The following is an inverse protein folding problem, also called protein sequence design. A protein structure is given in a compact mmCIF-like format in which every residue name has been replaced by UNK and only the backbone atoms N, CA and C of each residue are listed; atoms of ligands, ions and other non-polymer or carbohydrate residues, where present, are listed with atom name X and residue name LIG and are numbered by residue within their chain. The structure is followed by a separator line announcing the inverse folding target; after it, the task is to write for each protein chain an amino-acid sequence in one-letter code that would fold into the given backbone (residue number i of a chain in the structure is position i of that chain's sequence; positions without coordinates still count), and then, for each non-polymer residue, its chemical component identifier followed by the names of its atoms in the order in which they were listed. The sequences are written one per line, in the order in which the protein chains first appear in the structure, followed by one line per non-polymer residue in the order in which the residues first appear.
data_IF_770800654800
#
_entry.id   IF_770800654800
#
_cell.length_a   1.000
_cell.length_b   1.000
_cell.length_c   1.000
_cell.angle_alpha   90.00
_cell.angle_beta   90.00
_cell.angle_gamma   90.00
#
_symmetry.space_group_name_H-M   'P 1'
#
loop_
_entity.id
_entity.type
_entity.pdbx_description
1 polymer ?
#
# COMPACT_ATOMS: atom_id res chain seq x y z
N UNK A 1 24.33 1.72 -9.60
CA UNK A 1 24.36 2.84 -9.72
C UNK A 1 23.19 3.72 -10.77
N UNK A 2 22.77 4.34 -10.88
CA UNK A 2 22.04 4.39 -12.40
C UNK A 2 22.25 6.31 -12.71
N UNK A 3 22.13 6.40 -13.82
CA UNK A 3 22.45 8.08 -13.93
C UNK A 3 21.25 8.61 -14.05
N UNK A 4 20.96 9.55 -13.57
CA UNK A 4 19.61 10.41 -13.51
C UNK A 4 19.55 11.33 -14.89
N UNK A 5 18.36 12.12 -14.65
CA UNK A 5 18.53 12.70 -15.86
C UNK A 5 18.72 14.32 -15.45
N UNK A 6 19.15 14.52 -14.54
CA UNK A 6 20.06 15.31 -13.82
C UNK A 6 21.59 15.15 -14.12
N UNK A 7 22.28 15.79 -15.07
CA UNK A 7 23.76 15.11 -15.42
C UNK A 7 24.43 15.51 -14.33
N UNK A 8 25.51 14.33 -14.15
CA UNK A 8 26.42 14.37 -13.03
C UNK A 8 25.77 13.76 -11.51
N UNK A 9 24.20 13.32 -11.85
CA UNK A 9 23.70 12.90 -10.28
C UNK A 9 23.53 11.29 -11.21
N UNK A 10 23.67 10.47 -9.76
CA UNK A 10 23.53 9.39 -10.08
C UNK A 10 22.49 8.72 -8.29
N UNK A 11 21.53 7.85 -9.14
CA UNK A 11 20.94 7.15 -8.04
C UNK A 11 21.43 6.18 -7.63
N UNK A 12 21.46 6.04 -6.57
CA UNK A 12 22.01 5.18 -5.54
C UNK A 12 20.59 4.58 -4.72
N UNK A 13 21.25 3.20 -4.83
CA UNK A 13 19.29 2.26 -4.01
C UNK A 13 19.99 1.39 -3.20
N UNK A 14 19.86 1.55 -1.55
CA UNK A 14 20.49 0.76 -0.77
C UNK A 14 19.40 -0.34 0.04
N UNK A 15 18.80 -0.65 -1.01
CA UNK A 15 17.83 -1.78 -0.87
C UNK A 15 16.67 -1.09 -0.38
N UNK A 16 16.61 0.03 1.06
CA UNK A 16 15.58 0.33 1.46
C UNK A 16 15.50 1.95 1.14
N UNK A 17 15.85 2.60 0.01
CA UNK A 17 16.16 4.50 -0.07
C UNK A 17 16.63 4.33 -1.07
N UNK A 18 16.30 5.62 -1.85
CA UNK A 18 17.40 6.07 -3.03
C UNK A 18 17.71 7.62 -2.25
N UNK A 19 19.36 7.50 -3.09
CA UNK A 19 20.10 8.74 -2.35
C UNK A 19 20.63 8.30 -3.77
N UNK A 20 21.13 10.25 -3.34
CA UNK A 20 22.06 10.99 -5.21
C UNK A 20 22.89 11.35 -4.94
N UNK A 21 23.63 10.72 -5.56
CA UNK A 21 25.52 11.09 -5.19
C UNK A 21 25.67 11.63 -6.41
N UNK A 22 26.70 12.89 -5.96
CA UNK A 22 27.01 13.86 -7.05
C UNK A 22 28.72 13.57 -6.70
N UNK A 23 29.67 13.05 -7.92
CA UNK A 23 30.95 12.52 -7.78
C UNK A 23 31.81 14.00 -7.61
N UNK A 24 31.35 14.72 -8.62
CA UNK A 24 32.26 16.45 -8.74
C UNK A 24 32.68 17.07 -7.44
N UNK A 25 31.34 16.90 -6.47
CA UNK A 25 31.64 17.56 -5.19
C UNK A 25 31.19 16.60 -4.07
N UNK A 26 31.77 15.09 -4.10
CA UNK A 26 31.51 14.13 -3.18
C UNK A 26 30.73 14.24 -2.45
N UNK A 27 29.31 14.75 -3.00
CA UNK A 27 28.00 15.13 -2.03
C UNK A 27 27.32 13.89 -2.66
N UNK A 28 26.33 13.50 -1.43
CA UNK A 28 24.93 12.42 -1.02
C UNK A 28 24.15 13.91 -0.79
N UNK A 29 22.61 13.75 -1.53
CA UNK A 29 21.57 14.24 -1.42
C UNK A 29 20.44 13.01 -0.87
N UNK A 30 20.14 13.12 0.13
CA UNK A 30 18.89 12.99 0.23
C UNK A 30 17.03 13.26 0.29
N UNK A 31 16.12 12.86 -0.09
CA UNK A 31 14.87 13.58 -0.71
C UNK A 31 14.36 12.88 -1.50
N UNK A 32 13.52 13.73 -2.27
CA UNK A 32 12.72 13.03 -3.99
C UNK A 32 13.39 14.05 -4.69
N UNK A 33 13.94 13.76 -5.93
CA UNK A 33 14.23 14.19 -7.30
C UNK A 33 12.87 15.34 -7.81
N UNK A 34 12.33 16.01 -7.89
CA UNK A 34 11.07 16.43 -9.16
C UNK A 34 11.41 17.51 -9.90
N UNK A 35 11.20 17.07 -10.81
CA UNK A 35 11.69 17.80 -11.73
C UNK A 35 10.93 18.81 -12.60
N UNK A 36 11.32 19.86 -13.41
CA UNK A 36 10.83 21.11 -13.40
C UNK A 36 8.78 21.17 -13.83
N UNK A 37 8.29 20.31 -14.38
CA UNK A 37 6.91 19.77 -15.05
C UNK A 37 6.39 19.18 -13.63
N UNK A 38 6.87 19.14 -12.09
CA UNK A 38 6.19 18.93 -11.01
C UNK A 38 6.90 17.02 -11.17
N UNK A 39 7.10 16.52 -12.13
CA UNK A 39 7.18 14.77 -12.27
C UNK A 39 8.51 13.88 -10.82
N UNK A 40 7.77 13.06 -9.64
CA UNK A 40 8.51 12.53 -9.04
C UNK A 40 9.23 11.96 -9.62
N UNK A 41 10.52 11.74 -9.92
CA UNK A 41 11.52 10.98 -10.50
C UNK A 41 11.91 9.65 -9.46
N UNK A 42 12.33 9.96 -8.28
CA UNK A 42 12.15 9.16 -7.11
C UNK A 42 11.25 8.27 -7.00
N UNK A 43 9.91 8.60 -7.44
CA UNK A 43 8.47 7.76 -6.82
C UNK A 43 8.28 6.83 -8.16
N UNK A 44 8.70 7.44 -9.19
CA UNK A 44 8.47 6.59 -10.90
C UNK A 44 9.84 5.27 -10.62
N UNK A 45 11.06 5.44 -9.56
CA UNK A 45 12.12 4.61 -9.81
C UNK A 45 11.49 3.57 -8.61
N UNK A 46 11.05 3.96 -7.24
CA UNK A 46 10.72 3.24 -6.56
C UNK A 46 9.47 2.34 -7.01
N UNK A 47 8.58 3.10 -7.68
CA UNK A 47 7.38 2.09 -8.09
C UNK A 47 8.01 1.15 -9.61
N UNK A 48 9.09 1.37 -10.25
CA UNK A 48 9.39 0.17 -11.30
C UNK A 48 9.76 -0.87 -10.40
N UNK A 49 10.90 -0.37 -9.14
CA UNK A 49 11.59 -1.70 -8.70
C UNK A 49 10.20 -2.40 -7.99
N UNK A 50 9.14 -1.61 -7.69
CA UNK A 50 7.92 -2.11 -7.01
C UNK A 50 7.49 -3.50 -7.86
N UNK A 51 7.12 -2.73 -8.80
CA UNK A 51 6.29 -3.25 -10.16
C UNK A 51 6.59 -4.85 -9.91
N UNK A 52 8.14 -5.35 -9.97
CA UNK A 52 8.68 -6.31 -10.05
C UNK A 52 8.27 -7.17 -9.04
N UNK A 53 8.32 -6.88 -7.55
CA UNK A 53 8.30 -7.76 -6.57
C UNK A 53 6.60 -7.93 -6.50
N UNK A 54 5.71 -7.02 -6.93
CA UNK A 54 4.36 -6.71 -6.95
C UNK A 54 4.02 -7.95 -7.58
N UNK A 55 4.38 -8.28 -9.31
CA UNK A 55 4.17 -8.98 -10.08
C UNK A 55 3.95 -10.79 -9.84
N UNK A 56 4.93 -10.74 -8.73
CA UNK A 56 5.26 -12.15 -7.34
C UNK A 56 4.33 -12.17 -6.65
N UNK A 57 3.41 -11.47 -6.43
CA UNK A 57 3.56 -11.47 -4.52
C UNK A 57 2.37 -12.83 -4.97
N UNK A 58 2.17 -13.91 -3.80
CA UNK A 58 0.70 -14.06 -3.46
C UNK A 58 0.11 -13.97 -3.07
N UNK A 59 -1.19 -13.84 -3.49
CA UNK A 59 -2.57 -13.02 -2.68
C UNK A 59 -3.15 -14.05 -1.76
N UNK A 60 -2.89 -15.61 -1.50
CA UNK A 60 -3.38 -16.41 -0.46
C UNK A 60 -3.60 -15.96 0.42
N UNK A 61 -2.79 -14.98 1.35
CA UNK A 61 -2.49 -14.45 2.67
C UNK A 61 -3.37 -12.65 2.61
N UNK A 62 -3.91 -12.44 1.69
CA UNK A 62 -4.85 -11.28 1.31
C UNK A 62 -6.13 -11.30 1.78
N UNK A 63 -6.41 -10.27 2.73
CA UNK A 63 -8.06 -10.43 2.93
C UNK A 63 -9.14 -9.78 1.80
N UNK A 64 -9.50 -10.73 0.54
CA UNK A 64 -10.25 -10.54 -0.37
C UNK A 64 -12.00 -9.99 0.21
N UNK A 65 -11.70 -8.84 -0.70
CA UNK A 65 -13.08 -7.91 -0.78
C UNK A 65 -13.45 -7.97 -2.36
N UNK A 66 -14.91 -7.99 -2.29
CA UNK A 66 -15.76 -7.97 -3.86
C UNK A 66 -15.47 -9.35 -4.29
N UNK A 67 -15.96 -9.29 -5.76
CA UNK A 67 -16.23 -10.56 -6.33
C UNK A 67 -16.22 -9.80 -8.09
N UNK A 68 -15.38 -9.13 -8.34
CA UNK A 68 -15.29 -8.21 -9.60
C UNK A 68 -13.99 -9.01 -10.38
N UNK A 69 -13.84 -8.58 -11.98
CA UNK A 69 -12.66 -8.88 -12.89
C UNK A 69 -11.22 -8.06 -12.40
N UNK A 70 -11.47 -7.11 -12.13
CA UNK A 70 -10.29 -6.16 -12.12
C UNK A 70 -9.66 -6.23 -10.57
N UNK A 71 -8.62 -7.07 -10.86
CA UNK A 71 -7.55 -7.74 -8.82
C UNK A 71 -7.19 -6.11 -8.98
N UNK A 72 -7.41 -5.48 -7.42
CA UNK A 72 -6.16 -4.21 -7.42
C UNK A 72 -5.85 -4.78 -5.96
N UNK A 73 -4.35 -5.24 -5.55
CA UNK A 73 -4.19 -5.46 -4.44
C UNK A 73 -3.45 -3.86 -4.22
N UNK A 74 -4.27 -3.83 -2.79
CA UNK A 74 -4.02 -3.03 -2.11
C UNK A 74 -3.06 -3.20 -0.13
N UNK A 75 -2.20 -2.13 0.01
CA UNK A 75 -1.68 -1.42 1.41
C UNK A 75 -2.31 -0.86 1.94
N UNK A 76 -2.76 -0.94 2.74
CA UNK A 76 -3.61 -0.17 3.85
C UNK A 76 -2.96 -0.04 5.35
N UNK A 77 -3.74 1.07 5.87
CA UNK A 77 -3.61 0.88 7.51
C UNK A 77 -5.28 1.63 7.41
N UNK A 78 -6.06 1.31 8.65
CA UNK A 78 -7.17 1.35 9.24
C UNK A 78 -7.46 2.83 9.95
N UNK A 79 -6.48 3.33 10.28
CA UNK A 79 -6.31 4.82 10.89
C UNK A 79 -5.61 5.59 9.61
N UNK A 80 -5.40 5.46 8.69
CA UNK A 80 -5.18 6.50 7.32
C UNK A 80 -6.35 6.74 6.83
N UNK A 81 -6.50 8.47 7.18
CA UNK A 81 -7.36 9.25 6.44
C UNK A 81 -7.72 8.80 4.98
N UNK A 82 -6.09 8.43 4.32
CA UNK A 82 -6.32 8.15 2.80
C UNK A 82 -7.06 6.75 2.10
N UNK A 83 -6.67 5.93 3.05
CA UNK A 83 -7.24 4.34 3.03
C UNK A 83 -8.56 4.59 3.30
N UNK A 84 -9.28 5.08 3.89
CA UNK A 84 -10.65 5.40 4.32
C UNK A 84 -11.08 6.15 2.89
N UNK A 85 -10.64 7.23 2.42
CA UNK A 85 -11.21 7.71 1.36
C UNK A 85 -10.90 6.67 0.00
N UNK A 86 -10.05 5.47 -0.55
CA UNK A 86 -9.85 5.01 -1.02
C UNK A 86 -11.11 4.00 -0.87
N UNK A 87 -11.35 3.34 0.80
CA UNK A 87 -12.23 2.35 0.80
C UNK A 87 -14.19 2.87 0.44
N UNK A 88 -13.87 4.35 0.64
CA UNK A 88 -15.33 4.88 0.47
C UNK A 88 -15.71 4.56 -1.17
N UNK A 89 -14.35 5.13 -1.86
CA UNK A 89 -14.48 5.29 -3.16
C UNK A 89 -14.76 3.56 -3.89
N UNK A 90 -14.06 2.43 -3.31
CA UNK A 90 -14.31 1.09 -3.80
C UNK A 90 -16.02 0.23 -3.38
N UNK A 91 -16.31 1.05 -2.07
CA UNK A 91 -17.75 0.70 -1.98
C UNK A 91 -18.40 0.07 -3.10
N UNK A 92 -18.22 1.57 -3.94
CA UNK A 92 -19.80 1.47 -4.87
C UNK A 92 -18.81 0.31 -6.50
N UNK A 93 -18.07 -0.27 -6.34
CA UNK A 93 -17.35 -0.79 -7.30
C UNK A 93 -16.90 -2.28 -6.95
N UNK A 94 -17.28 -2.92 -6.16
CA UNK A 94 -16.98 -4.31 -5.71
C UNK A 94 -17.59 -4.97 -6.36
N UNK A 95 -18.49 -5.13 -7.26
CA UNK A 95 -19.15 -5.77 -8.67
C UNK A 95 -18.07 -5.68 -9.50
N UNK A 96 -17.19 -4.98 -10.03
CA UNK A 96 -16.19 -4.82 -11.08
C UNK A 96 -14.99 -4.83 -10.53
N UNK A 97 -14.61 -5.29 -9.45
CA UNK A 97 -13.07 -4.79 -8.36
C UNK A 97 -13.29 -5.71 -7.60
N UNK A 98 -12.04 -6.81 -7.53
CA UNK A 98 -11.80 -7.70 -6.61
C UNK A 98 -10.57 -6.83 -5.67
N UNK A 99 -10.59 -6.30 -4.65
CA UNK A 99 -9.63 -6.39 -3.36
C UNK A 99 -8.83 -7.35 -2.84
N UNK A 100 -7.30 -7.26 -2.86
CA UNK A 100 -6.30 -7.90 -2.35
C UNK A 100 -5.94 -7.53 -0.95
N UNK A 101 -6.23 -7.03 0.21
CA UNK A 101 -6.10 -5.98 1.03
C UNK A 101 -4.92 -6.67 1.94
N UNK A 102 -3.67 -6.40 1.72
CA UNK A 102 -2.59 -6.41 3.34
C UNK A 102 -2.76 -5.28 3.86
N UNK A 103 -2.71 -5.15 4.96
CA UNK A 103 -2.66 -4.43 6.19
C UNK A 103 -1.03 -4.12 6.62
N UNK A 104 -0.88 -2.83 7.10
CA UNK A 104 0.29 -2.06 6.87
C UNK A 104 0.32 -1.55 8.17
N UNK A 105 0.06 -1.83 9.28
CA UNK A 105 -0.50 -1.18 10.56
C UNK A 105 0.74 0.01 11.16
N UNK A 106 0.29 1.29 10.99
CA UNK A 106 1.48 2.76 11.45
C UNK A 106 1.16 2.77 12.64
N UNK A 107 0.42 2.11 14.01
CA UNK A 107 0.10 2.20 15.31
C UNK A 107 -0.32 1.13 15.78
N UNK A 108 -0.06 0.82 17.26
CA UNK A 108 -0.95 -0.22 17.85
C UNK A 108 -2.26 -0.37 17.83
N UNK A 109 -3.14 0.98 17.77
CA UNK A 109 -4.38 0.28 17.76
C UNK A 109 -4.88 0.30 16.35
N UNK A 110 -3.82 0.99 15.77
CA UNK A 110 -4.35 0.15 14.05
C UNK A 110 -3.97 -1.36 13.76
N UNK A 111 -3.07 -2.03 14.59
CA UNK A 111 -2.92 -3.58 14.87
C UNK A 111 -4.32 -4.32 15.67
N UNK A 112 -4.63 -3.69 16.62
CA UNK A 112 -5.67 -3.74 17.17
C UNK A 112 -7.20 -3.90 16.60
N UNK A 113 -7.49 -3.43 15.51
CA UNK A 113 -8.33 -2.69 14.32
C UNK A 113 -8.09 -4.28 13.40
N UNK A 114 -7.03 -4.33 13.39
CA UNK A 114 -6.59 -5.64 11.81
C UNK A 114 -6.87 -6.53 12.84
N UNK A 115 -6.88 -7.01 13.94
CA UNK A 115 -6.76 -8.22 14.90
C UNK A 115 -7.99 -8.58 15.00
N UNK A 116 -9.23 -7.27 15.10
CA UNK A 116 -10.56 -7.00 14.91
C UNK A 116 -10.85 -8.14 14.10
N UNK A 117 -10.92 -7.36 13.02
CA UNK A 117 -11.37 -8.47 11.63
C UNK A 117 -10.88 -9.58 11.57
N UNK A 118 -9.33 -10.13 11.61
CA UNK A 118 -9.18 -11.06 11.41
C UNK A 118 -10.04 -12.21 12.80
N UNK A 119 -10.44 -12.13 13.85
CA UNK A 119 -10.84 -12.42 14.73
C UNK A 119 -12.56 -12.86 14.48
N UNK A 120 -13.14 -12.28 13.20
CA UNK A 120 -14.49 -12.56 13.26
C UNK A 120 -14.51 -13.38 11.55
N UNK A 121 -16.36 -14.06 11.99
CA UNK A 121 -16.11 -15.02 10.59
C UNK A 121 -16.59 -14.40 9.42
N UNK A 122 -17.09 -13.03 9.70
CA UNK A 122 -17.14 -12.26 8.56
C UNK A 122 -16.14 -10.80 8.38
N UNK A 123 -15.18 -11.39 7.89
CA UNK A 123 -14.13 -10.37 7.86
C UNK A 123 -14.50 -9.24 7.11
N UNK A 124 -15.13 -10.02 5.87
CA UNK A 124 -15.35 -8.52 4.99
C UNK A 124 -16.79 -7.02 5.33
N UNK A 125 -17.21 -7.55 6.60
CA UNK A 125 -18.45 -6.63 7.27
C UNK A 125 -17.28 -5.63 7.91
N UNK A 126 -16.60 -6.35 9.06
CA UNK A 126 -16.26 -6.14 10.05
C UNK A 126 -14.82 -4.78 9.06
N UNK A 127 -14.29 -5.34 7.88
CA UNK A 127 -13.31 -4.35 7.10
C UNK A 127 -14.22 -2.87 7.15
N UNK A 128 -15.11 -3.06 6.24
CA UNK A 128 -16.13 -2.45 6.11
C UNK A 128 -16.31 -1.24 7.32
N UNK A 129 -16.32 -1.75 8.32
CA UNK A 129 -16.78 -1.07 9.78
C UNK A 129 -15.75 -0.32 10.16
N UNK A 130 -14.79 -1.01 10.26
CA UNK A 130 -13.04 0.13 10.93
C UNK A 130 -12.80 0.85 9.41
N UNK A 131 -13.13 0.64 8.22
CA UNK A 131 -12.64 1.71 7.64
C UNK A 131 -14.00 2.77 7.44
N UNK A 132 -14.99 2.62 7.46
CA UNK A 132 -15.97 3.48 7.91
C UNK A 132 -15.60 4.29 9.31
N UNK A 133 -14.65 4.27 9.82
CA UNK A 133 -14.74 4.68 11.87
C UNK A 133 -15.68 4.49 12.33
N UNK A 134 -16.62 3.52 12.21
CA UNK A 134 -17.75 2.97 12.99
C UNK A 134 -16.80 2.89 14.80
N UNK A 135 -15.63 2.27 14.28
CA UNK A 135 -14.91 1.66 15.46
C UNK A 135 -13.48 2.13 15.75
N UNK A 136 -13.74 3.36 15.82
CA UNK A 136 -12.77 4.58 16.11
C UNK A 136 -13.28 5.11 17.55
N UNK A 137 -14.27 5.12 17.97
CA UNK A 137 -14.92 5.31 19.36
C UNK A 137 -13.98 4.21 20.30
N UNK A 138 -14.55 4.41 21.93
CA UNK A 138 -13.78 3.13 22.64
C UNK A 138 -15.05 2.15 22.66
N UNK A 139 -15.46 1.78 21.62
CA UNK A 139 -15.76 -0.20 21.27
C UNK A 139 -15.05 -0.85 21.60
N UNK A 140 -15.54 -2.00 22.43
CA UNK A 140 -15.03 -2.94 22.57
C UNK A 140 -14.29 -3.88 21.15
N UNK A 141 -12.92 -4.03 21.25
CA UNK A 141 -12.65 -4.73 19.69
C UNK A 141 -12.38 -5.74 20.31
N UNK A 142 -12.67 -7.28 19.62
CA UNK A 142 -12.42 -8.66 19.66
C UNK A 142 -10.85 -8.73 19.35
N UNK A 143 -10.32 -8.78 20.43
CA UNK A 143 -8.66 -9.01 20.41
C UNK A 143 -8.85 -10.79 20.55
N UNK A 144 -8.95 -11.41 19.82
CA UNK A 144 -8.91 -13.12 20.25
C UNK A 144 -7.21 -13.52 20.06
N UNK A 145 -6.98 -14.65 20.62
CA UNK A 145 -5.74 -15.27 20.77
C UNK A 145 -5.45 -15.91 20.14
N UNK A 146 -6.01 -15.97 18.88
CA UNK A 146 -5.96 -16.84 17.68
C UNK A 146 -4.94 -16.75 16.95
N UNK A 147 -3.84 -18.53 16.76
CA UNK A 147 -2.89 -18.42 16.40
C UNK A 147 -2.64 -17.88 14.84
N UNK A 148 -4.24 -17.95 14.08
CA UNK A 148 -4.46 -17.66 12.78
C UNK A 148 -4.24 -16.31 12.32
N UNK A 149 -5.01 -15.48 13.42
CA UNK A 149 -5.10 -14.03 13.41
C UNK A 149 -3.89 -13.30 13.28
N UNK A 150 -2.74 -13.89 14.23
CA UNK A 150 -1.66 -13.31 14.31
C UNK A 150 -0.88 -13.88 12.95
N UNK A 151 -0.76 -14.80 12.46
CA UNK A 151 -0.02 -15.40 11.39
C UNK A 151 -0.74 -14.81 10.27
N UNK A 152 -1.89 -14.34 10.36
CA UNK A 152 -2.15 -13.45 9.04
C UNK A 152 -1.54 -11.83 9.15
N UNK A 153 -1.53 -11.16 9.93
CA UNK A 153 -1.42 -10.09 10.46
C UNK A 153 0.50 -10.07 10.32
N UNK A 154 1.20 -10.93 10.88
CA UNK A 154 2.52 -11.50 10.10
C UNK A 154 3.37 -11.25 9.07
N UNK A 155 1.92 -12.22 8.26
CA UNK A 155 2.25 -11.67 6.78
C UNK A 155 2.07 -11.05 6.02
N UNK A 156 1.40 -10.20 6.55
CA UNK A 156 0.88 -8.76 5.96
C UNK A 156 1.73 -7.67 5.87
N UNK A 157 2.44 -7.73 6.90
CA UNK A 157 3.84 -6.99 7.61
C UNK A 157 4.91 -7.77 6.90
N UNK A 158 5.28 -9.24 6.63
CA UNK A 158 6.41 -10.00 5.79
C UNK A 158 6.02 -9.28 4.17
N UNK A 159 5.08 -9.10 3.58
CA UNK A 159 4.90 -8.72 2.43
C UNK A 159 5.09 -7.54 2.38
N UNK A 160 4.87 -6.31 3.03
CA UNK A 160 5.09 -5.17 2.81
C UNK A 160 6.37 -5.02 3.22
N UNK A 161 6.86 -5.33 4.05
CA UNK A 161 7.95 -5.17 4.01
C UNK A 161 9.33 -5.97 2.86
N UNK A 162 8.98 -6.87 2.52
CA UNK A 162 9.22 -7.74 1.15
C UNK A 162 9.10 -6.59 -0.24
N UNK A 163 7.55 -6.03 -0.83
CA UNK A 163 7.22 -5.07 -1.53
C UNK A 163 8.50 -4.22 -1.52
N UNK A 164 8.41 -3.68 -0.11
CA UNK A 164 9.17 -1.81 0.30
C UNK A 164 8.25 -0.88 0.18
N UNK A 165 7.13 -1.52 0.57
CA UNK A 165 5.65 -0.01 1.28
C UNK A 165 6.40 0.48 2.27
N UNK A 166 6.17 2.12 2.28
CA UNK A 166 6.28 3.04 3.05
C UNK A 166 5.38 4.05 3.68
N UNK A 167 4.42 3.79 2.78
CA UNK A 167 2.99 4.73 3.08
C UNK A 167 2.19 4.22 2.61
N UNK A 168 0.48 4.46 2.92
CA UNK A 168 -0.40 3.65 2.57
C UNK A 168 -1.41 4.56 2.47
N UNK A 169 -2.31 5.05 1.17
CA UNK A 169 -2.67 3.23 0.78
C UNK A 169 -1.05 3.15 -0.62
N UNK A 170 -1.44 2.26 -0.69
CA UNK A 170 -0.34 1.71 -1.69
C UNK A 170 -0.73 0.81 -2.75
N UNK A 171 -0.96 1.12 -4.24
CA UNK A 171 -1.89 0.14 -4.94
C UNK A 171 -1.14 -0.57 -6.36
N UNK A 172 -1.75 -1.93 -6.38
CA UNK A 172 -0.99 -2.38 -7.73
C UNK A 172 -2.33 -2.72 -8.60
N UNK A 173 -2.51 -2.05 -9.65
CA UNK A 173 -3.66 -2.37 -10.92
C UNK A 173 -2.98 -1.91 -11.92
N UNK A 174 -3.23 -3.31 -12.33
CA UNK A 174 -3.05 -3.79 -14.32
C UNK A 174 -1.49 -3.56 -14.43
N UNK A 175 -0.79 -3.70 -13.47
CA UNK A 175 1.22 -3.56 -13.48
C UNK A 175 1.43 -2.53 -13.36
N UNK A 176 0.30 -1.42 -12.62
CA UNK A 176 1.29 -0.28 -12.23
C UNK A 176 1.20 -0.37 -10.25
N UNK A 177 1.76 0.57 -10.28
CA UNK A 177 1.70 0.81 -8.68
C UNK A 177 1.52 2.33 -8.80
N UNK A 178 0.47 2.70 -8.05
CA UNK A 178 -0.01 3.91 -7.49
C UNK A 178 0.48 4.58 -6.38
N UNK A 179 1.28 4.67 -5.50
CA UNK A 179 1.10 5.73 -4.05
C UNK A 179 0.39 6.69 -3.75
N UNK A 180 -0.52 6.20 -2.63
CA UNK A 180 -1.29 7.51 -2.41
C UNK A 180 -2.74 7.01 -3.23
N UNK A 181 -3.80 7.66 -2.47
CA UNK A 181 -4.82 7.58 -2.89
C UNK A 181 -5.26 8.52 -4.44
N UNK A 182 -4.56 8.42 -5.91
CA UNK A 182 -4.60 9.22 -6.87
C UNK A 182 -5.46 8.63 -7.30
N UNK A 183 -7.00 9.69 -7.04
CA UNK A 183 -7.90 9.06 -7.69
C UNK A 183 -8.12 9.23 -9.21
N UNK A 184 -7.69 10.06 -9.81
CA UNK A 184 -7.84 10.32 -11.32
C UNK A 184 -6.90 9.17 -11.78
N UNK A 185 -5.70 8.69 -11.26
CA UNK A 185 -4.81 7.48 -11.95
C UNK A 185 -5.64 6.30 -11.64
N UNK A 186 -6.41 6.12 -10.54
CA UNK A 186 -6.98 4.84 -10.23
C UNK A 186 -7.93 4.31 -11.08
N UNK A 187 -9.00 5.69 -11.16
CA UNK A 187 -10.28 5.86 -12.15
C UNK A 187 -9.69 5.31 -13.79
N UNK A 188 -8.70 5.81 -14.40
CA UNK A 188 -7.68 5.45 -15.28
C UNK A 188 -7.81 4.12 -15.85
N UNK A 189 -7.31 3.73 -14.98
CA UNK A 189 -6.91 2.49 -14.30
C UNK A 189 -7.64 1.09 -14.74
N UNK A 190 -8.76 1.56 -13.86
CA UNK A 190 -10.37 0.65 -13.78
C UNK A 190 -11.10 0.78 -14.96
N UNK A 191 -10.90 1.93 -15.91
CA UNK A 191 -11.60 1.80 -17.50
C UNK A 191 -11.12 0.28 -17.86
N UNK A 192 -11.77 0.00 -18.84
CA UNK A 192 -11.01 -1.19 -20.00
C UNK A 192 -9.98 -0.57 -20.55
#
# INVERSE_FOLDING_TARGET
MTQTSARGVYEVYNGNQIYYYLPDGDLIFVGSMISKDGTNLTQESNGKKMTSKLAGLSLDKALKIGAGKIPVVEFIDPNCYYCRQSHAFFAGRLKDVTLYVFFYPLSGDAEDKIRHIFCTSDKAVEYGKVLSGKLDGKEPLNLCGDKDAEALIAAHREASAKIGVRATPLFYIKGQVVPGFDRPVIEALLKE
#
